data_IF_139724739973
#
_entry.id   IF_139724739973
#
_cell.length_a   1.000
_cell.length_b   1.000
_cell.length_c   1.000
_cell.angle_alpha   90.00
_cell.angle_beta   90.00
_cell.angle_gamma   90.00
#
_symmetry.space_group_name_H-M   'P 1'
#
loop_
_entity.id
_entity.type
_entity.pdbx_description
1 polymer ?
#
# COMPACT_ATOMS: atom_id res chain seq x y z
N UNK A 1 45.15 16.03 0.36
CA UNK A 1 45.69 17.03 1.68
C UNK A 1 45.97 18.05 1.44
N UNK A 2 46.61 18.36 -0.03
CA UNK A 2 46.85 19.88 -0.38
C UNK A 2 45.41 20.61 -1.15
N UNK A 3 44.93 19.84 -2.11
CA UNK A 3 43.14 20.63 -1.89
C UNK A 3 41.99 20.42 -1.26
N UNK A 4 42.51 20.13 0.03
CA UNK A 4 41.65 19.75 1.21
C UNK A 4 42.19 21.20 2.22
N UNK A 5 43.24 21.16 1.92
CA UNK A 5 43.87 22.51 2.87
C UNK A 5 43.44 23.94 2.04
N UNK A 6 43.47 24.14 0.70
CA UNK A 6 43.33 25.11 -0.07
C UNK A 6 41.49 25.32 0.22
N UNK A 7 40.86 23.88 -0.07
CA UNK A 7 39.36 24.48 0.96
C UNK A 7 38.76 25.02 1.81
N UNK A 8 39.68 24.87 3.25
CA UNK A 8 39.71 25.42 4.67
C UNK A 8 40.32 27.10 4.38
N UNK A 9 40.97 27.13 3.49
CA UNK A 9 41.58 28.71 3.68
C UNK A 9 40.87 29.30 2.80
N UNK A 10 39.44 29.25 1.73
CA UNK A 10 38.82 29.63 1.12
C UNK A 10 37.42 29.54 2.18
N UNK A 11 37.17 28.72 3.10
CA UNK A 11 35.46 28.61 3.81
C UNK A 11 35.98 29.83 5.01
N UNK A 12 37.10 30.59 5.42
CA UNK A 12 37.41 31.96 6.02
C UNK A 12 37.22 32.89 5.27
N UNK A 13 36.68 33.30 4.09
CA UNK A 13 36.71 34.48 3.05
C UNK A 13 35.47 34.29 2.64
N UNK A 14 34.79 33.43 2.24
CA UNK A 14 33.11 33.40 1.38
C UNK A 14 31.92 33.15 2.93
N UNK A 15 31.47 34.33 3.50
CA UNK A 15 30.59 33.84 4.53
C UNK A 15 28.69 33.83 3.13
N UNK A 16 29.32 33.34 1.89
CA UNK A 16 28.22 33.50 0.96
C UNK A 16 28.26 32.24 0.14
N UNK A 17 28.82 31.39 0.02
CA UNK A 17 28.76 30.29 -1.37
C UNK A 17 27.64 30.50 -1.86
N UNK A 18 27.38 31.50 -2.83
CA UNK A 18 26.08 30.88 -4.01
C UNK A 18 26.35 29.84 -4.55
N UNK A 19 25.67 29.04 -3.78
CA UNK A 19 25.64 27.47 -5.05
C UNK A 19 24.68 27.93 -5.86
N UNK A 20 25.42 28.33 -7.07
CA UNK A 20 24.23 28.78 -8.27
C UNK A 20 24.30 27.19 -8.94
N UNK A 21 22.94 26.61 -8.74
CA UNK A 21 22.50 25.46 -9.47
C UNK A 21 22.24 26.15 -11.01
N UNK A 22 22.39 25.59 -11.88
CA UNK A 22 22.42 25.96 -13.17
C UNK A 22 21.01 25.82 -13.90
N UNK A 23 20.77 27.39 -13.73
CA UNK A 23 19.27 27.50 -13.88
C UNK A 23 18.79 28.09 -15.37
N UNK A 24 19.71 27.49 -16.42
CA UNK A 24 19.41 27.64 -17.86
C UNK A 24 19.20 26.31 -18.17
N UNK A 25 18.37 25.55 -18.91
CA UNK A 25 17.73 24.56 -20.02
C UNK A 25 17.49 23.36 -18.51
N UNK A 26 17.31 23.48 -17.56
CA UNK A 26 16.59 22.04 -17.12
C UNK A 26 15.21 21.43 -17.34
N UNK A 27 14.93 20.60 -17.47
CA UNK A 27 14.26 20.10 -18.36
C UNK A 27 13.23 19.28 -17.07
N UNK A 28 12.12 19.93 -16.83
CA UNK A 28 11.49 19.26 -15.71
C UNK A 28 11.20 18.22 -15.18
N UNK A 29 11.39 17.21 -14.26
CA UNK A 29 11.94 15.85 -14.20
C UNK A 29 11.05 15.69 -12.57
N UNK A 30 11.26 13.91 -12.00
CA UNK A 30 10.40 13.36 -10.87
C UNK A 30 11.54 12.62 -10.90
N UNK A 31 11.51 12.07 -9.61
CA UNK A 31 12.56 11.24 -8.74
C UNK A 31 12.58 9.82 -9.54
N UNK A 32 13.64 9.37 -10.06
CA UNK A 32 13.20 7.64 -10.91
C UNK A 32 12.63 7.15 -9.68
N UNK A 33 11.45 6.44 -9.98
CA UNK A 33 10.62 5.48 -9.17
C UNK A 33 9.56 5.89 -8.38
N UNK A 34 9.69 7.58 -8.87
CA UNK A 34 8.11 8.16 -7.76
C UNK A 34 7.29 8.05 -9.23
N UNK A 35 6.05 8.64 -9.27
CA UNK A 35 5.04 9.35 -10.16
C UNK A 35 4.58 10.36 -9.93
N UNK A 36 3.54 11.40 -10.84
CA UNK A 36 2.71 12.62 -10.51
C UNK A 36 1.52 11.79 -11.03
N UNK A 37 0.42 11.78 -10.40
CA UNK A 37 -0.58 11.15 -10.87
C UNK A 37 -1.41 12.86 -11.46
N UNK A 38 -2.68 12.65 -12.29
CA UNK A 38 -3.31 13.54 -13.11
C UNK A 38 -4.90 13.39 -12.52
N UNK A 39 -5.79 14.15 -12.73
CA UNK A 39 -6.94 14.24 -12.14
C UNK A 39 -7.48 12.69 -12.22
N UNK A 40 -7.48 12.06 -13.31
CA UNK A 40 -8.03 10.90 -13.39
C UNK A 40 -7.41 10.05 -12.99
N UNK A 41 -6.27 9.83 -12.86
CA UNK A 41 -5.43 9.00 -12.04
C UNK A 41 -5.74 8.63 -10.53
N UNK A 42 -5.93 10.48 -10.07
CA UNK A 42 -6.42 10.65 -8.41
C UNK A 42 -8.07 10.17 -8.15
N UNK A 43 -8.66 10.48 -9.10
CA UNK A 43 -9.89 10.29 -8.98
C UNK A 43 -10.24 7.75 -8.96
N UNK A 44 -9.40 7.73 -9.67
CA UNK A 44 -9.05 5.66 -10.01
C UNK A 44 -8.50 5.55 -8.45
N UNK A 45 -7.37 6.56 -8.11
CA UNK A 45 -6.36 6.14 -6.73
C UNK A 45 -7.77 6.45 -5.31
N UNK A 46 -8.44 7.25 -5.52
CA UNK A 46 -9.37 7.35 -4.13
C UNK A 46 -10.66 6.55 -4.64
N UNK A 47 -11.11 6.14 -5.68
CA UNK A 47 -11.78 4.98 -5.48
C UNK A 47 -11.62 3.65 -4.72
N UNK A 48 -9.79 3.42 -4.57
CA UNK A 48 -9.51 2.04 -3.88
C UNK A 48 -9.31 2.95 -2.33
N UNK A 49 -8.80 3.67 -2.34
CA UNK A 49 -8.74 4.35 -0.95
C UNK A 49 -10.23 4.15 -0.14
N UNK A 50 -11.08 4.75 -1.14
CA UNK A 50 -12.56 4.77 -0.33
C UNK A 50 -13.19 3.80 -0.39
N UNK A 51 -12.84 2.62 -1.37
CA UNK A 51 -13.45 1.18 -0.90
C UNK A 51 -12.78 -0.02 0.02
N UNK A 52 -12.18 0.84 1.04
CA UNK A 52 -10.81 -0.28 1.62
C UNK A 52 -11.05 0.47 2.68
N UNK A 53 -11.41 1.13 2.68
CA UNK A 53 -11.97 2.61 3.65
C UNK A 53 -13.00 2.17 4.52
N UNK A 54 -14.07 2.13 3.45
CA UNK A 54 -15.84 1.85 4.51
C UNK A 54 -15.48 0.65 4.34
N UNK A 55 -14.83 -0.78 4.21
CA UNK A 55 -14.95 -1.64 4.70
C UNK A 55 -13.93 -1.56 5.85
N UNK A 56 -13.01 -1.30 5.95
CA UNK A 56 -12.00 -0.86 7.76
C UNK A 56 -13.42 -0.52 8.29
N UNK A 57 -14.22 0.35 8.16
CA UNK A 57 -15.25 0.88 8.89
C UNK A 57 -16.27 -0.10 9.31
N UNK A 58 -16.58 -1.06 8.43
CA UNK A 58 -17.61 -2.10 8.48
C UNK A 58 -17.20 -3.06 10.17
N UNK A 59 -15.71 -3.09 10.18
CA UNK A 59 -15.33 -4.41 11.14
C UNK A 59 -14.73 -3.56 12.41
N UNK A 60 -14.73 -2.15 12.62
CA UNK A 60 -14.88 -1.02 13.49
C UNK A 60 -13.41 -0.24 13.93
N UNK A 61 -13.29 -1.02 12.88
CA UNK A 61 -10.91 -0.42 12.70
C UNK A 61 -11.22 1.27 12.45
N UNK A 62 -10.25 1.91 13.36
CA UNK A 62 -9.80 3.47 13.55
C UNK A 62 -9.01 4.26 12.75
N UNK A 63 -9.54 5.04 12.00
CA UNK A 63 -8.14 5.87 11.59
C UNK A 63 -7.12 6.39 12.09
N UNK A 64 -6.00 6.00 11.91
CA UNK A 64 -4.57 6.64 12.54
C UNK A 64 -3.82 7.53 11.59
N UNK A 65 -2.63 8.25 11.82
CA UNK A 65 -1.74 8.46 10.88
C UNK A 65 -0.54 8.79 11.40
N UNK A 66 0.77 8.29 11.63
CA UNK A 66 1.85 8.77 12.02
C UNK A 66 3.02 9.62 10.86
N UNK A 67 3.81 10.58 11.31
CA UNK A 67 4.68 11.39 10.39
C UNK A 67 5.48 10.43 9.35
N UNK A 68 5.44 10.63 8.35
CA UNK A 68 6.15 10.32 7.29
C UNK A 68 7.76 10.46 7.36
N UNK A 69 8.24 10.76 8.33
CA UNK A 69 9.42 10.92 8.93
C UNK A 69 9.58 10.69 10.18
N UNK A 70 10.79 9.56 10.29
CA UNK A 70 10.73 8.84 11.73
C UNK A 70 12.21 8.76 12.01
N UNK A 71 12.48 8.92 13.62
CA UNK A 71 13.77 8.97 13.81
C UNK A 71 14.49 7.21 13.01
N UNK A 72 16.03 7.78 13.03
CA UNK A 72 16.45 6.85 11.97
C UNK A 72 16.85 5.55 13.13
N UNK A 73 16.90 5.82 14.49
CA UNK A 73 16.72 5.02 15.67
C UNK A 73 15.86 3.82 15.87
N UNK A 74 14.63 4.82 15.13
CA UNK A 74 13.02 3.32 15.47
C UNK A 74 13.68 2.67 14.39
N UNK A 75 13.85 3.34 12.72
CA UNK A 75 13.75 2.63 11.75
C UNK A 75 14.60 1.31 11.63
N UNK A 76 15.75 1.41 11.78
CA UNK A 76 17.44 0.62 11.93
C UNK A 76 17.13 -0.41 12.64
N UNK A 77 17.51 -1.61 11.94
CA UNK A 77 17.49 -3.15 12.90
C UNK A 77 16.17 -3.82 12.62
N UNK A 78 15.45 -2.86 12.02
CA UNK A 78 13.54 -3.66 12.28
C UNK A 78 13.19 -4.72 10.64
N UNK A 79 14.05 -4.15 9.95
CA UNK A 79 13.75 -4.71 8.65
C UNK A 79 14.97 -5.99 8.46
N UNK A 80 15.88 -6.68 8.94
CA UNK A 80 17.16 -7.32 8.39
C UNK A 80 17.84 -6.14 7.68
N UNK A 81 18.94 -7.04 7.64
CA UNK A 81 20.16 -6.31 6.41
C UNK A 81 20.01 -6.07 5.20
N UNK A 82 18.73 -6.22 4.57
CA UNK A 82 18.59 -6.23 3.04
C UNK A 82 17.62 -5.19 3.12
N UNK A 83 16.64 -4.70 4.15
CA UNK A 83 15.71 -3.82 4.38
C UNK A 83 16.20 -2.14 4.70
N UNK A 84 17.40 -2.42 6.02
CA UNK A 84 18.29 -1.45 6.31
C UNK A 84 18.66 -0.72 5.13
N UNK A 85 19.11 -1.22 4.17
CA UNK A 85 19.81 -0.81 3.15
C UNK A 85 18.77 -0.02 1.64
N UNK A 86 17.57 -0.45 2.48
CA UNK A 86 16.67 -0.04 1.73
C UNK A 86 15.81 1.39 1.91
N UNK A 87 16.03 1.59 3.23
CA UNK A 87 16.02 2.80 3.64
C UNK A 87 15.82 4.00 3.54
N UNK A 88 15.28 4.99 3.17
CA UNK A 88 15.62 6.54 2.35
C UNK A 88 16.32 7.90 3.95
N UNK A 89 17.41 7.62 3.99
CA UNK A 89 17.92 8.50 5.31
C UNK A 89 17.69 9.99 4.56
N UNK A 90 17.71 10.83 5.64
CA UNK A 90 17.54 12.22 5.73
C UNK A 90 18.47 13.10 6.34
N UNK A 91 19.19 13.97 5.33
CA UNK A 91 20.71 14.03 5.34
C UNK A 91 20.05 15.27 7.19
N UNK A 92 20.63 15.56 7.75
CA UNK A 92 20.77 16.46 8.78
C UNK A 92 20.53 17.94 8.36
N UNK A 93 19.63 18.89 8.88
CA UNK A 93 19.84 20.19 8.30
C UNK A 93 20.84 20.94 8.59
N UNK A 94 21.44 21.99 8.23
CA UNK A 94 22.45 22.98 8.78
C UNK A 94 24.09 22.74 8.41
N UNK A 95 25.14 22.57 9.34
CA UNK A 95 26.18 22.19 9.40
C UNK A 95 26.21 20.80 9.79
N UNK A 96 26.08 19.55 9.12
CA UNK A 96 25.77 18.28 9.10
C UNK A 96 27.00 17.58 9.46
N UNK A 97 28.03 18.26 9.10
CA UNK A 97 29.98 18.06 9.47
C UNK A 97 30.19 18.39 10.76
N UNK A 98 29.47 19.51 11.64
CA UNK A 98 29.71 20.18 12.95
C UNK A 98 30.47 18.66 13.77
N UNK A 99 31.41 19.36 14.28
CA UNK A 99 32.27 18.25 15.56
C UNK A 99 32.97 17.45 15.16
N UNK A 100 33.25 17.13 13.53
CA UNK A 100 33.80 16.19 12.59
C UNK A 100 35.39 16.55 12.30
N UNK A 101 36.40 15.27 12.85
CA UNK A 101 37.37 16.13 11.79
C UNK A 101 37.43 15.63 10.10
N UNK A 102 38.20 15.91 9.50
CA UNK A 102 38.96 15.30 8.40
C UNK A 102 39.03 13.64 8.27
N UNK A 103 39.82 13.57 9.36
CA UNK A 103 40.43 12.24 9.63
C UNK A 103 39.27 11.34 10.02
N UNK A 104 38.36 11.39 10.81
CA UNK A 104 37.24 11.17 11.43
C UNK A 104 36.17 10.42 10.03
N UNK A 105 35.86 11.40 8.95
CA UNK A 105 35.27 11.19 8.14
C UNK A 105 35.84 10.52 6.87
N UNK A 106 37.05 10.13 6.76
CA UNK A 106 37.79 9.35 6.11
C UNK A 106 38.07 8.28 6.46
N UNK A 107 37.93 7.84 7.82
CA UNK A 107 38.11 6.47 8.09
C UNK A 107 37.19 5.93 8.72
N UNK A 108 36.03 6.27 9.27
CA UNK A 108 34.46 5.76 9.68
C UNK A 108 34.18 5.18 8.61
N UNK A 109 33.45 4.06 8.43
CA UNK A 109 33.05 3.07 7.37
C UNK A 109 31.37 4.07 7.09
N UNK A 110 31.12 4.00 5.78
CA UNK A 110 29.75 4.91 5.30
C UNK A 110 28.84 4.61 5.93
N UNK A 111 28.15 3.54 6.48
CA UNK A 111 26.81 3.46 7.35
C UNK A 111 27.00 4.24 8.88
N UNK A 112 28.11 3.69 9.20
CA UNK A 112 28.73 4.60 10.48
C UNK A 112 28.40 6.08 10.23
N UNK A 113 28.91 7.00 9.41
CA UNK A 113 28.86 8.38 8.68
C UNK A 113 27.17 8.70 8.58
N UNK A 114 27.05 7.51 7.85
CA UNK A 114 25.03 7.81 7.54
C UNK A 114 24.25 8.17 8.69
N UNK A 115 24.51 7.21 9.59
CA UNK A 115 23.90 7.27 10.97
C UNK A 115 23.99 8.63 11.72
N UNK A 116 25.54 8.79 11.39
CA UNK A 116 25.87 10.42 12.05
C UNK A 116 25.11 11.77 11.49
N UNK A 117 25.18 11.37 9.88
CA UNK A 117 24.61 12.78 9.03
C UNK A 117 22.91 12.55 9.10
N UNK A 118 22.75 11.74 9.54
CA UNK A 118 20.74 11.36 9.26
C UNK A 118 20.41 10.64 10.70
N UNK A 119 19.75 11.54 11.58
CA UNK A 119 19.06 11.32 12.64
C UNK A 119 17.62 10.68 12.24
N UNK A 120 17.31 10.98 10.49
CA UNK A 120 15.83 10.78 10.54
C UNK A 120 15.64 9.98 9.01
N UNK A 121 14.48 9.09 8.61
CA UNK A 121 14.65 8.62 7.89
C UNK A 121 12.92 8.37 7.24
N UNK A 122 13.24 8.35 6.30
CA UNK A 122 11.58 8.07 5.48
C UNK A 122 11.29 6.94 5.91
N UNK A 123 9.64 6.73 6.32
CA UNK A 123 9.54 5.38 6.63
C UNK A 123 9.28 4.17 5.63
N UNK A 124 9.76 3.07 6.07
CA UNK A 124 9.92 2.13 5.27
C UNK A 124 8.23 1.33 5.06
N UNK A 125 7.37 1.36 6.28
CA UNK A 125 6.07 0.50 6.23
C UNK A 125 5.60 1.62 7.27
N UNK A 126 4.02 0.58 7.34
CA UNK A 126 3.07 1.66 8.50
C UNK A 126 3.28 0.74 9.63
N UNK A 127 4.17 -0.63 10.17
CA UNK A 127 3.75 -1.35 10.80
C UNK A 127 4.87 -0.87 12.03
N UNK A 128 6.01 -0.68 11.46
CA UNK A 128 6.91 -0.01 12.93
C UNK A 128 6.51 1.20 13.27
N UNK A 129 5.96 2.20 12.52
CA UNK A 129 5.52 3.32 13.24
C UNK A 129 4.59 2.96 14.37
N UNK A 130 3.62 2.43 13.79
CA UNK A 130 2.56 2.19 14.35
C UNK A 130 2.68 0.95 15.76
N UNK A 131 3.57 0.60 16.02
CA UNK A 131 4.74 -0.41 16.90
C UNK A 131 4.71 0.98 17.89
N UNK A 132 5.50 1.65 17.41
CA UNK A 132 6.30 3.09 18.47
C UNK A 132 4.52 3.86 18.74
N UNK A 133 3.94 4.35 17.90
CA UNK A 133 2.51 4.70 18.17
C UNK A 133 1.81 4.37 19.56
N UNK A 134 1.88 2.92 19.56
CA UNK A 134 1.31 2.05 20.62
C UNK A 134 1.82 2.21 21.58
N UNK A 135 3.13 2.27 21.74
CA UNK A 135 3.98 2.12 23.27
C UNK A 135 4.00 3.72 23.78
N UNK A 136 4.04 4.57 22.63
CA UNK A 136 3.88 6.32 23.16
C UNK A 136 2.69 6.50 23.42
N UNK A 137 1.43 6.34 23.12
CA UNK A 137 0.17 6.26 23.57
C UNK A 137 -0.70 5.33 24.40
N UNK A 138 0.20 3.97 25.40
CA UNK A 138 -0.18 2.92 25.63
C UNK A 138 -1.58 3.45 26.94
N UNK A 139 -1.13 4.63 27.44
CA UNK A 139 -2.29 4.81 28.32
C UNK A 139 -3.90 5.50 27.87
N UNK A 140 -3.79 5.85 26.55
CA UNK A 140 -4.93 6.19 26.16
C UNK A 140 -5.43 5.44 25.19
N UNK A 141 -4.75 3.94 24.94
CA UNK A 141 -5.48 3.40 24.05
C UNK A 141 -6.62 2.37 24.43
N UNK A 142 -7.23 1.76 23.83
CA UNK A 142 -8.18 0.31 24.74
C UNK A 142 -7.89 -0.16 23.98
N UNK A 143 -7.84 -1.50 24.70
CA UNK A 143 -6.97 -3.11 23.71
C UNK A 143 -8.14 -3.89 24.13
N UNK A 144 -8.29 -4.48 23.16
CA UNK A 144 -8.12 -4.52 21.28
C UNK A 144 -7.87 -3.12 20.88
N UNK A 145 -6.99 -2.31 20.08
CA UNK A 145 -6.80 -1.80 19.53
C UNK A 145 -6.80 -2.18 17.69
N UNK A 146 -8.27 -1.86 17.73
CA UNK A 146 -8.17 -1.38 15.86
C UNK A 146 -7.91 -0.72 14.99
N UNK A 147 -6.88 -0.38 14.34
CA UNK A 147 -6.88 0.39 13.65
C UNK A 147 -6.62 0.55 12.21
N UNK A 148 -6.89 1.39 11.40
CA UNK A 148 -6.42 1.52 10.04
C UNK A 148 -5.53 2.71 9.57
N UNK A 149 -4.20 2.60 8.64
CA UNK A 149 -3.54 3.37 8.06
C UNK A 149 -3.55 3.56 6.78
N UNK A 150 -3.70 4.55 5.84
CA UNK A 150 -3.50 4.61 4.10
C UNK A 150 -2.83 5.72 3.96
N UNK A 151 -1.71 5.59 3.68
CA UNK A 151 0.04 6.79 3.41
C UNK A 151 0.71 6.03 2.82
N UNK A 152 1.61 6.62 2.64
CA UNK A 152 2.40 6.80 1.65
C UNK A 152 3.86 6.07 2.80
N UNK A 153 5.03 4.73 1.83
CA UNK A 153 5.55 4.57 2.56
C UNK A 153 7.00 5.02 1.09
N UNK A 154 8.51 4.36 1.35
CA UNK A 154 9.68 4.72 0.85
C UNK A 154 10.44 4.06 0.54
N UNK A 155 10.76 3.16 -0.33
CA UNK A 155 11.66 2.17 -0.18
C UNK A 155 13.02 2.21 -1.43
N UNK A 156 14.12 2.28 -1.12
CA UNK A 156 15.17 2.44 -2.36
C UNK A 156 15.77 1.33 -3.03
N UNK A 157 14.54 0.48 -3.31
CA UNK A 157 14.27 -0.67 -4.18
C UNK A 157 14.85 -0.23 -5.73
N UNK A 158 15.37 -1.12 -6.43
CA UNK A 158 15.21 -0.90 -7.99
C UNK A 158 13.52 -0.80 -8.66
N UNK A 159 13.62 0.33 -9.19
CA UNK A 159 11.88 0.04 -9.45
C UNK A 159 11.84 -0.53 -11.08
N UNK A 160 10.55 -1.41 -10.69
CA UNK A 160 9.87 -1.81 -11.85
C UNK A 160 8.54 -1.91 -12.26
N UNK A 161 7.71 -2.34 -13.09
CA UNK A 161 6.71 -2.64 -13.36
C UNK A 161 5.88 -3.01 -11.97
N UNK A 162 5.27 -2.37 -10.87
CA UNK A 162 4.49 -2.97 -9.87
C UNK A 162 5.42 -2.66 -8.46
N UNK A 163 6.39 -1.87 -8.74
CA UNK A 163 7.26 -1.74 -7.64
C UNK A 163 7.87 -0.44 -7.57
N UNK A 164 7.84 0.40 -7.08
CA UNK A 164 8.28 2.01 -6.79
C UNK A 164 8.73 2.20 -5.47
N UNK A 165 9.67 3.26 -5.57
CA UNK A 165 10.32 4.07 -4.39
C UNK A 165 9.39 4.71 -3.89
N UNK A 166 8.36 5.49 -4.21
CA UNK A 166 7.06 5.89 -3.18
C UNK A 166 5.91 5.57 -3.85
N UNK A 167 5.03 4.98 -2.43
CA UNK A 167 3.86 4.07 -2.98
C UNK A 167 3.15 4.19 -1.82
N UNK A 168 1.64 3.99 -1.91
CA UNK A 168 0.94 3.80 -0.56
C UNK A 168 0.53 2.40 -0.08
N UNK A 169 0.53 2.21 1.34
CA UNK A 169 -0.34 1.06 1.82
C UNK A 169 -1.42 1.46 2.73
N UNK A 170 -1.78 0.40 2.46
CA UNK A 170 -3.66 0.69 3.12
C UNK A 170 -3.42 -0.25 4.58
N UNK A 171 -2.84 -0.49 5.58
CA UNK A 171 -2.54 -1.04 6.56
C UNK A 171 -3.82 -1.07 7.55
N UNK A 172 -4.58 -2.38 7.84
CA UNK A 172 -5.33 -2.76 9.08
C UNK A 172 -4.50 -3.57 10.08
N UNK A 173 -4.42 -3.18 11.30
CA UNK A 173 -3.63 -4.09 12.64
C UNK A 173 -4.70 -4.20 13.62
N UNK A 174 -4.80 -5.22 14.44
CA UNK A 174 -5.42 -5.34 15.72
C UNK A 174 -4.33 -5.82 16.67
N UNK A 175 -4.18 -4.51 17.95
CA UNK A 175 -2.93 -4.92 18.83
C UNK A 175 -3.60 -5.22 19.89
N UNK A 176 -3.09 -6.28 21.29
CA UNK A 176 -3.56 -6.23 22.49
C UNK A 176 -4.78 -7.50 22.50
N UNK A 177 -4.50 -8.53 21.69
CA UNK A 177 -5.24 -10.00 21.51
C UNK A 177 -4.51 -11.28 20.84
N UNK A 178 -4.22 -12.78 21.37
CA UNK A 178 -4.00 -13.53 21.24
C UNK A 178 -4.83 -14.33 20.34
N UNK A 179 -6.04 -14.10 20.79
CA UNK A 179 -7.57 -14.56 19.22
C UNK A 179 -7.09 -14.45 18.10
N UNK A 180 -7.38 -15.84 17.50
CA UNK A 180 -7.33 -15.95 16.11
C UNK A 180 -8.50 -15.82 15.15
N UNK A 181 -9.40 -15.16 16.25
CA UNK A 181 -10.37 -14.57 15.17
C UNK A 181 -10.13 -13.00 14.38
N UNK A 182 -9.06 -12.75 15.06
CA UNK A 182 -8.50 -11.49 14.54
C UNK A 182 -7.96 -11.58 12.87
N UNK A 183 -7.30 -12.95 12.62
CA UNK A 183 -7.01 -13.60 11.80
C UNK A 183 -8.20 -13.54 10.60
N UNK A 184 -9.49 -13.89 10.97
CA UNK A 184 -10.30 -14.63 10.44
C UNK A 184 -10.79 -13.32 10.09
N UNK A 185 -11.50 -12.23 10.91
CA UNK A 185 -11.81 -10.75 10.59
C UNK A 185 -10.76 -10.28 9.42
N UNK A 186 -9.68 -10.43 9.67
CA UNK A 186 -8.55 -9.96 8.66
C UNK A 186 -8.89 -10.32 7.24
N UNK A 187 -9.16 -11.55 7.01
CA UNK A 187 -9.23 -12.39 5.63
C UNK A 187 -10.72 -12.51 5.18
N UNK A 188 -11.71 -11.91 5.87
CA UNK A 188 -13.08 -11.46 5.82
C UNK A 188 -12.73 -10.08 5.08
N UNK A 189 -11.93 -9.21 5.53
CA UNK A 189 -11.99 -8.41 5.28
C UNK A 189 -10.85 -7.93 4.00
N UNK A 190 -10.15 -8.89 3.84
CA UNK A 190 -9.85 -9.44 2.73
C UNK A 190 -10.26 -9.74 1.43
N UNK A 191 -11.14 -10.76 1.65
CA UNK A 191 -12.43 -11.08 0.65
C UNK A 191 -13.47 -10.07 0.18
N UNK A 192 -13.97 -9.31 1.42
CA UNK A 192 -14.89 -7.82 1.21
C UNK A 192 -14.04 -6.85 0.37
N UNK A 193 -12.84 -6.91 0.13
CA UNK A 193 -12.46 -5.81 -0.60
C UNK A 193 -12.15 -6.30 -2.08
N UNK A 194 -11.54 -7.22 -2.33
CA UNK A 194 -11.19 -7.77 -3.53
C UNK A 194 -12.67 -8.31 -4.39
N UNK A 195 -13.68 -8.73 -3.76
CA UNK A 195 -15.22 -8.76 -3.99
C UNK A 195 -15.95 -7.04 -4.42
N UNK A 196 -15.62 -6.41 -3.81
CA UNK A 196 -16.11 -5.17 -3.90
C UNK A 196 -14.99 -4.57 -5.47
N UNK A 197 -13.96 -4.48 -5.62
CA UNK A 197 -12.93 -4.23 -6.75
C UNK A 197 -13.49 -5.26 -8.17
N UNK A 198 -13.82 -6.31 -7.89
CA UNK A 198 -14.53 -7.47 -8.67
C UNK A 198 -13.26 -7.92 -9.65
N UNK A 199 -12.20 -8.43 -8.71
CA UNK A 199 -10.82 -8.87 -8.60
C UNK A 199 -10.86 -10.44 -7.68
N UNK A 200 -10.63 -11.09 -8.53
CA UNK A 200 -10.93 -12.60 -8.13
C UNK A 200 -9.43 -13.23 -7.71
N UNK A 201 -9.35 -13.27 -6.61
CA UNK A 201 -7.97 -13.47 -5.81
C UNK A 201 -7.97 -15.13 -5.11
N UNK A 202 -6.59 -15.50 -4.94
CA UNK A 202 -6.05 -16.47 -4.22
C UNK A 202 -5.62 -15.80 -3.08
N UNK A 203 -6.27 -16.29 -1.30
CA UNK A 203 -5.42 -15.77 -0.37
C UNK A 203 -4.68 -17.21 0.01
N UNK A 204 -3.62 -17.15 0.04
CA UNK A 204 -2.69 -18.00 0.62
C UNK A 204 -2.10 -17.68 2.12
N UNK A 205 -2.63 -18.56 2.85
CA UNK A 205 -2.27 -18.46 3.98
C UNK A 205 -0.90 -20.44 4.42
N UNK A 206 -0.24 -19.48 5.66
CA UNK A 206 0.44 -20.26 6.47
C UNK A 206 0.69 -19.79 7.70
N UNK A 207 2.06 -20.54 8.67
CA UNK A 207 2.37 -20.00 9.94
C UNK A 207 3.54 -20.09 9.83
N UNK A 208 4.68 -19.36 10.59
CA UNK A 208 6.06 -19.57 11.14
C UNK A 208 5.89 -20.62 12.33
N UNK A 209 5.22 -20.82 13.22
CA UNK A 209 5.46 -22.15 13.34
C UNK A 209 5.81 -23.44 13.17
N UNK A 210 4.82 -23.25 11.37
CA UNK A 210 4.93 -24.35 10.58
C UNK A 210 6.09 -24.49 9.97
N UNK A 211 6.85 -23.34 9.53
CA UNK A 211 7.90 -23.35 9.33
C UNK A 211 9.06 -23.59 9.99
N UNK A 212 9.08 -23.09 11.11
CA UNK A 212 9.74 -23.97 12.57
C UNK A 212 10.19 -25.15 12.31
N UNK A 213 8.34 -25.80 12.64
CA UNK A 213 8.63 -26.99 12.97
C UNK A 213 9.30 -28.14 12.07
N UNK A 214 9.10 -27.34 10.73
CA UNK A 214 10.03 -28.16 9.56
C UNK A 214 10.83 -28.15 9.82
N UNK A 215 12.05 -26.81 10.05
CA UNK A 215 13.83 -26.65 10.30
C UNK A 215 13.64 -27.93 11.27
N UNK A 216 12.98 -28.02 12.71
CA UNK A 216 13.24 -28.82 13.85
C UNK A 216 13.12 -30.18 13.10
N UNK A 217 12.00 -30.70 12.16
CA UNK A 217 12.25 -31.94 12.43
C UNK A 217 13.27 -32.74 10.85
N UNK A 218 13.69 -31.71 9.87
CA UNK A 218 14.35 -31.97 8.68
C UNK A 218 15.73 -31.91 9.75
N UNK A 219 16.04 -31.69 11.13
CA UNK A 219 17.55 -31.35 11.62
C UNK A 219 18.17 -30.12 11.35
N UNK A 220 17.45 -28.89 10.96
CA UNK A 220 18.57 -27.79 10.41
C UNK A 220 17.67 -26.70 11.41
N UNK A 221 17.17 -26.65 12.48
CA UNK A 221 16.64 -25.81 13.11
C UNK A 221 17.39 -24.09 12.61
N UNK A 222 18.77 -24.21 13.30
CA UNK A 222 19.30 -22.89 13.27
C UNK A 222 19.11 -22.26 11.82
N UNK A 223 19.29 -22.79 10.93
CA UNK A 223 18.61 -22.07 9.52
C UNK A 223 17.40 -22.22 8.98
N UNK A 224 16.65 -22.05 9.88
CA UNK A 224 15.51 -21.73 9.21
C UNK A 224 14.96 -20.63 8.43
N UNK A 225 16.08 -19.57 8.32
CA UNK A 225 16.45 -18.67 7.95
C UNK A 225 16.38 -18.47 6.63
N UNK A 226 17.58 -19.64 6.32
CA UNK A 226 18.16 -19.80 5.11
C UNK A 226 17.34 -20.30 4.44
N UNK A 227 16.59 -21.31 4.92
CA UNK A 227 15.33 -22.53 4.30
C UNK A 227 14.18 -21.89 4.05
N UNK A 228 13.45 -20.59 4.59
CA UNK A 228 12.53 -20.24 4.01
C UNK A 228 12.92 -19.13 3.05
N UNK A 229 14.42 -18.43 3.04
CA UNK A 229 14.78 -17.51 1.69
C UNK A 229 14.53 -18.55 0.77
N UNK A 230 15.12 -19.71 1.11
CA UNK A 230 15.60 -20.68 -0.64
C UNK A 230 14.15 -20.84 -1.11
N UNK A 231 12.88 -21.06 -0.04
CA UNK A 231 11.53 -21.78 -0.50
C UNK A 231 10.53 -21.03 -0.60
N UNK A 232 11.18 -19.70 -0.33
CA UNK A 232 9.84 -18.45 -1.15
C UNK A 232 10.35 -17.79 -2.53
N UNK A 233 11.54 -18.91 -3.28
CA UNK A 233 11.89 -18.52 -4.26
C UNK A 233 11.10 -19.73 -5.53
N UNK A 234 10.23 -20.46 -4.99
CA UNK A 234 9.93 -21.45 -5.72
C UNK A 234 9.74 -21.27 -6.78
N UNK A 235 8.25 -20.97 -6.69
CA UNK A 235 7.57 -20.17 -7.83
C UNK A 235 8.24 -19.52 -9.10
N UNK A 236 9.76 -19.00 -8.64
CA UNK A 236 10.54 -18.04 -9.88
C UNK A 236 11.21 -19.12 -10.02
N UNK A 237 11.98 -19.81 -9.33
CA UNK A 237 13.58 -20.51 -9.78
C UNK A 237 13.33 -21.80 -10.04
N UNK A 238 12.12 -22.69 -9.62
CA UNK A 238 11.78 -23.97 -9.76
C UNK A 238 12.57 -24.78 -8.26
N UNK A 239 12.70 -26.19 -8.60
CA UNK A 239 12.75 -26.73 -7.38
C UNK A 239 14.68 -27.39 -7.19
N UNK A 240 15.05 -27.86 -8.59
CA UNK A 240 16.47 -27.81 -8.56
C UNK A 240 17.08 -26.67 -8.00
N UNK A 241 16.83 -25.54 -8.81
CA UNK A 241 17.31 -24.66 -7.89
C UNK A 241 17.24 -24.02 -6.55
N UNK A 242 16.03 -24.35 -5.95
CA UNK A 242 16.21 -23.92 -4.61
C UNK A 242 16.85 -24.76 -3.95
N UNK A 243 17.13 -26.14 -4.57
CA UNK A 243 17.68 -26.96 -3.89
C UNK A 243 19.26 -27.06 -4.01
N UNK A 244 19.79 -26.49 -5.01
CA UNK A 244 21.42 -25.79 -5.20
C UNK A 244 21.35 -24.71 -4.08
N UNK A 245 20.44 -23.76 -4.06
CA UNK A 245 20.45 -22.81 -2.75
C UNK A 245 20.26 -23.26 -1.61
N UNK A 246 19.52 -24.09 -1.50
CA UNK A 246 19.79 -24.60 0.14
C UNK A 246 21.15 -25.40 0.40
N UNK A 247 21.83 -26.87 -0.49
CA UNK A 247 23.11 -26.60 -0.43
C UNK A 247 23.88 -26.03 -0.32
N UNK A 248 24.06 -24.87 -0.73
CA UNK A 248 24.77 -23.34 -0.66
C UNK A 248 24.96 -22.86 0.79
N UNK A 249 23.66 -22.80 1.30
CA UNK A 249 23.56 -22.31 2.42
C UNK A 249 24.20 -23.58 3.73
N UNK A 250 24.67 -24.58 3.16
CA UNK A 250 24.66 -25.72 4.13
C UNK A 250 23.99 -26.75 4.48
N UNK A 251 22.88 -26.56 4.07
CA UNK A 251 21.80 -27.79 4.27
C UNK A 251 22.13 -29.01 3.69
N UNK A 252 21.73 -29.85 4.77
CA UNK A 252 22.42 -31.43 4.16
C UNK A 252 21.68 -32.05 3.10
N UNK A 253 22.26 -32.95 2.43
CA UNK A 253 20.91 -33.36 1.18
C UNK A 253 19.73 -34.35 1.72
N UNK A 254 20.28 -34.71 3.08
CA UNK A 254 19.30 -35.67 3.87
C UNK A 254 17.94 -34.43 4.43
N UNK A 255 18.15 -33.69 4.83
CA UNK A 255 17.69 -32.81 5.30
C UNK A 255 16.91 -32.56 3.88
N UNK A 256 16.91 -32.05 2.68
CA UNK A 256 16.89 -31.52 1.72
C UNK A 256 15.77 -32.82 1.24
N UNK A 257 16.08 -33.90 1.45
CA UNK A 257 15.04 -34.96 1.09
C UNK A 257 13.79 -35.41 1.87
N UNK A 258 14.32 -34.92 3.28
CA UNK A 258 12.93 -34.43 4.17
C UNK A 258 12.20 -33.99 3.19
N UNK A 259 12.80 -32.58 2.95
CA UNK A 259 11.58 -31.22 2.96
C UNK A 259 11.17 -31.59 1.24
N UNK A 260 11.21 -32.33 0.35
CA UNK A 260 10.87 -32.55 -0.76
C UNK A 260 9.44 -32.87 -1.02
N UNK A 261 8.58 -33.98 -0.11
CA UNK A 261 7.26 -34.24 -0.20
C UNK A 261 6.67 -33.30 0.63
N UNK A 262 6.69 -32.29 1.88
CA UNK A 262 6.64 -31.03 2.13
C UNK A 262 5.84 -30.00 1.26
N UNK A 263 7.16 -29.57 0.57
CA UNK A 263 7.19 -28.37 -0.59
C UNK A 263 6.39 -28.78 -1.89
N UNK A 264 6.34 -30.31 -2.09
CA UNK A 264 5.62 -30.16 -2.95
C UNK A 264 4.14 -31.20 -2.60
N UNK A 265 3.73 -31.08 -1.24
CA UNK A 265 2.51 -31.55 -0.62
C UNK A 265 1.30 -30.59 -1.59
N UNK A 266 0.17 -31.72 -2.21
CA UNK A 266 -1.15 -30.95 -2.36
C UNK A 266 -1.97 -31.59 -1.83
N UNK A 267 -3.28 -31.55 -2.42
CA UNK A 267 -4.45 -31.78 -1.96
C UNK A 267 -5.07 -30.27 -1.04
N UNK A 268 -6.30 -30.73 -0.57
CA UNK A 268 -7.64 -29.76 0.04
C UNK A 268 -6.76 -29.47 1.41
N UNK A 269 -7.05 -28.17 1.78
CA UNK A 269 -6.37 -27.79 2.92
C UNK A 269 -6.32 -28.82 4.64
N UNK A 270 -7.84 -29.61 4.11
CA UNK A 270 -7.57 -30.65 5.55
C UNK A 270 -7.03 -31.59 5.58
N UNK A 271 -6.56 -32.46 4.12
CA UNK A 271 -5.55 -33.05 3.93
C UNK A 271 -3.95 -32.76 4.01
N UNK A 272 -3.60 -31.45 3.50
CA UNK A 272 -2.40 -31.03 3.49
C UNK A 272 -2.18 -30.33 5.37
N UNK A 273 -3.35 -30.25 5.91
CA UNK A 273 -3.52 -30.04 7.47
C UNK A 273 -2.85 -31.60 8.01
N UNK A 274 -3.91 -32.84 7.90
CA UNK A 274 -3.41 -34.01 8.51
C UNK A 274 -1.95 -34.58 7.97
N UNK A 275 -1.90 -33.77 6.69
CA UNK A 275 -0.24 -34.75 6.67
C UNK A 275 0.42 -33.85 7.28
N UNK A 276 0.57 -32.17 7.41
CA UNK A 276 1.82 -32.21 7.87
C UNK A 276 2.02 -31.90 9.85
N UNK A 277 0.55 -32.28 9.73
CA UNK A 277 0.12 -32.71 11.13
C UNK A 277 1.29 -33.94 11.96
N UNK A 278 1.13 -35.08 11.19
CA UNK A 278 2.06 -36.24 11.37
C UNK A 278 3.44 -36.26 10.99
N UNK A 279 3.58 -35.31 10.01
CA UNK A 279 5.55 -35.06 9.84
C UNK A 279 5.64 -33.97 11.09
N UNK A 280 5.17 -33.48 11.37
CA UNK A 280 5.73 -32.41 12.65
C UNK A 280 4.90 -33.05 13.99
N UNK A 281 5.19 -34.11 14.15
CA UNK A 281 4.34 -34.73 15.13
C UNK A 281 5.78 -35.00 16.54
N UNK A 282 6.88 -34.41 15.87
CA UNK A 282 8.13 -34.60 16.64
C UNK A 282 8.48 -32.89 17.41
N UNK A 283 7.70 -32.22 16.56
CA UNK A 283 7.86 -30.24 17.03
C UNK A 283 6.72 -29.83 17.51
N UNK A 284 6.61 -29.47 18.57
CA UNK A 284 5.76 -28.99 19.21
C UNK A 284 5.15 -27.46 18.69
N UNK A 285 6.08 -26.68 18.82
CA UNK A 285 6.25 -25.60 17.83
C UNK A 285 4.97 -25.57 16.63
N UNK A 286 5.45 -26.47 15.61
CA UNK A 286 5.22 -26.66 14.60
C UNK A 286 3.49 -27.66 14.69
N UNK A 287 2.83 -28.14 15.44
CA UNK A 287 2.19 -28.78 16.01
C UNK A 287 1.01 -27.87 16.32
N UNK A 288 1.07 -26.57 16.97
CA UNK A 288 0.86 -25.53 17.69
C UNK A 288 0.51 -24.62 16.32
N UNK A 289 1.65 -24.34 15.20
CA UNK A 289 1.34 -23.92 14.07
C UNK A 289 0.26 -24.32 13.00
N UNK A 290 0.25 -25.83 13.09
CA UNK A 290 -1.14 -26.32 12.64
C UNK A 290 -2.18 -26.45 12.89
N UNK A 291 -2.37 -26.18 14.32
CA UNK A 291 -3.70 -26.22 14.79
C UNK A 291 -4.36 -24.81 14.79
N UNK A 292 -3.55 -24.06 15.04
CA UNK A 292 -3.76 -22.27 14.76
C UNK A 292 -4.48 -21.98 13.33
N UNK A 293 -3.56 -22.38 11.93
CA UNK A 293 -4.14 -22.73 10.84
C UNK A 293 -5.51 -23.30 10.95
N UNK A 294 -5.59 -24.44 11.31
CA UNK A 294 -6.76 -25.58 11.36
C UNK A 294 -8.18 -24.91 11.77
N UNK A 295 -7.96 -23.77 13.09
CA UNK A 295 -8.88 -22.54 13.20
C UNK A 295 -9.42 -21.79 12.71
N UNK A 296 -8.16 -21.26 12.30
CA UNK A 296 -8.63 -19.55 10.95
C UNK A 296 -9.07 -20.65 9.65
N UNK A 297 -8.69 -21.81 9.04
CA UNK A 297 -9.44 -22.09 8.09
C UNK A 297 -11.04 -22.67 8.31
N UNK A 298 -11.19 -23.46 9.38
CA UNK A 298 -12.68 -23.84 9.99
C UNK A 298 -13.82 -23.14 9.97
N UNK A 299 -12.85 -21.73 10.49
CA UNK A 299 -13.88 -20.47 10.82
C UNK A 299 -14.12 -19.72 9.47
N UNK A 300 -13.32 -20.04 8.74
CA UNK A 300 -13.28 -19.10 7.40
C UNK A 300 -14.13 -20.09 6.33
N UNK A 301 -14.94 -21.39 6.67
CA UNK A 301 -15.30 -22.70 5.25
C UNK A 301 -16.58 -21.76 5.19
N UNK A 302 -16.81 -21.81 4.00
CA UNK A 302 -18.25 -21.09 3.52
C UNK A 302 -18.47 -20.21 3.89
N UNK A 303 -17.46 -18.98 3.92
CA UNK A 303 -17.41 -17.57 4.67
C UNK A 303 -17.33 -16.71 3.35
N UNK A 304 -16.23 -17.24 2.36
CA UNK A 304 -15.31 -16.46 1.67
C UNK A 304 -16.09 -16.46 0.25
N UNK A 305 -16.07 -15.57 -0.77
CA UNK A 305 -16.65 -15.55 -2.16
C UNK A 305 -14.75 -16.18 -2.66
N UNK A 306 -13.85 -15.79 -2.21
CA UNK A 306 -12.65 -16.13 -3.08
C UNK A 306 -11.88 -17.23 -2.47
N UNK A 307 -11.09 -17.69 -2.81
CA UNK A 307 -10.43 -19.12 -2.60
C UNK A 307 -9.18 -18.71 -1.48
N UNK A 308 -9.09 -19.52 -0.59
CA UNK A 308 -8.20 -19.87 0.59
C UNK A 308 -7.30 -21.13 0.34
N UNK A 309 -6.01 -20.72 0.54
CA UNK A 309 -5.42 -22.01 0.36
C UNK A 309 -4.51 -22.16 1.52
N UNK A 310 -4.07 -22.99 2.32
CA UNK A 310 -2.77 -23.25 3.04
C UNK A 310 -1.72 -23.73 1.95
N UNK A 311 -0.76 -22.57 2.31
CA UNK A 311 0.26 -23.14 1.32
C UNK A 311 1.84 -23.00 2.40
N UNK A 312 2.08 -24.30 2.10
CA UNK A 312 3.50 -24.66 3.14
C UNK A 312 4.45 -23.51 2.51
N UNK A 313 4.67 -23.58 1.31
CA UNK A 313 5.96 -22.81 0.54
C UNK A 313 5.53 -21.45 0.58
N UNK A 314 4.53 -20.90 1.11
CA UNK A 314 4.49 -19.29 1.46
C UNK A 314 5.46 -18.91 3.06
N UNK A 315 6.61 -18.40 2.68
CA UNK A 315 7.64 -17.82 3.88
C UNK A 315 8.19 -16.80 3.55
N UNK A 316 7.18 -15.85 3.20
CA UNK A 316 7.54 -14.54 3.09
C UNK A 316 6.90 -13.63 4.32
N UNK A 317 7.66 -12.51 4.16
CA UNK A 317 6.84 -11.32 5.23
C UNK A 317 8.59 -11.07 6.16
N UNK A 318 8.12 -10.11 6.48
CA UNK A 318 9.19 -9.28 7.26
C UNK A 318 9.50 -10.39 8.56
N UNK A 319 10.70 -10.42 8.95
CA UNK A 319 11.11 -11.06 10.01
C UNK A 319 10.85 -10.78 11.31
N UNK A 320 10.06 -9.33 11.43
CA UNK A 320 8.95 -9.63 12.64
C UNK A 320 7.47 -10.68 12.64
N UNK A 321 7.45 -11.62 11.91
CA UNK A 321 6.41 -11.93 11.78
C UNK A 321 6.40 -13.59 13.16
N UNK A 322 5.52 -14.02 14.00
CA UNK A 322 5.44 -14.82 14.52
C UNK A 322 4.52 -15.95 14.64
N UNK A 323 3.63 -16.00 13.77
CA UNK A 323 2.10 -16.75 13.64
C UNK A 323 1.94 -16.91 12.47
N UNK A 324 0.75 -16.86 12.18
CA UNK A 324 -0.23 -16.60 11.21
C UNK A 324 0.50 -15.52 9.80
N UNK A 325 1.04 -15.97 8.90
CA UNK A 325 1.48 -15.16 7.41
C UNK A 325 0.20 -15.52 6.33
N UNK A 326 -0.02 -14.35 5.83
CA UNK A 326 -0.95 -13.94 4.62
C UNK A 326 -0.22 -13.66 3.12
N UNK A 327 -0.26 -13.82 2.35
CA UNK A 327 -0.52 -13.83 0.89
C UNK A 327 -1.10 -13.69 -0.39
N UNK A 328 -2.47 -12.86 -0.80
CA UNK A 328 -2.95 -12.45 -2.01
C UNK A 328 -2.33 -12.21 -3.01
N UNK A 329 -2.68 -13.14 -4.24
CA UNK A 329 -2.58 -13.50 -5.56
C UNK A 329 -4.06 -12.89 -6.11
N UNK A 330 -3.46 -11.49 -7.23
CA UNK A 330 -4.56 -11.35 -8.26
C UNK A 330 -4.53 -13.14 -9.60
N UNK A 331 -5.84 -13.83 -9.73
CA UNK A 331 -6.07 -14.84 -10.46
C UNK A 331 -5.56 -14.25 -11.87
N UNK A 332 -6.27 -13.01 -12.69
CA UNK A 332 -6.48 -12.64 -14.22
C UNK A 332 -5.06 -12.31 -14.10
N UNK A 333 -4.43 -11.62 -13.56
CA UNK A 333 -3.25 -11.02 -13.82
C UNK A 333 -1.98 -11.02 -13.59
N UNK A 334 -0.58 -11.32 -13.94
CA UNK A 334 0.34 -11.65 -13.42
C UNK A 334 0.70 -10.20 -13.37
N UNK A 335 1.11 -10.02 -11.91
CA UNK A 335 1.67 -9.40 -10.86
C UNK A 335 2.20 -9.90 -9.53
N UNK A 336 3.20 -9.54 -8.76
CA UNK A 336 3.42 -9.65 -7.50
C UNK A 336 1.78 -9.41 -6.54
N UNK A 337 2.25 -9.76 -5.29
CA UNK A 337 0.99 -10.07 -4.27
C UNK A 337 0.96 -8.37 -4.19
N UNK A 338 -0.66 -8.70 -3.71
CA UNK A 338 -1.36 -7.78 -4.30
C UNK A 338 -1.53 -7.03 -2.40
N UNK A 339 -1.64 -8.11 -1.84
CA UNK A 339 -1.89 -7.98 -0.38
C UNK A 339 -0.66 -9.04 0.17
N UNK A 340 -0.58 -8.69 1.63
CA UNK A 340 -0.01 -9.69 2.76
C UNK A 340 -0.09 -9.10 3.82
N UNK A 341 0.09 -9.63 5.06
CA UNK A 341 0.00 -9.44 6.84
C UNK A 341 0.67 -10.58 7.29
N UNK A 342 0.48 -10.45 8.14
CA UNK A 342 0.66 -11.51 9.56
C UNK A 342 0.64 -11.41 10.56
N UNK A 343 0.91 -12.14 11.90
CA UNK A 343 0.99 -12.11 13.27
C UNK A 343 2.51 -11.35 13.70
N UNK A 344 2.27 -10.77 14.25
CA UNK A 344 3.53 -10.62 15.32
C UNK A 344 3.71 -9.92 16.50
N UNK A 345 4.11 -10.83 17.61
CA UNK A 345 3.77 -10.59 19.08
C UNK A 345 4.88 -10.18 19.98
N UNK A 346 6.26 -9.75 19.10
CA UNK A 346 7.10 -9.22 19.79
C UNK A 346 7.24 -7.42 19.40
N UNK A 347 6.85 -7.02 18.47
CA UNK A 347 7.41 -5.65 17.83
C UNK A 347 7.39 -4.70 18.77
N UNK A 348 6.08 -4.47 19.52
CA UNK A 348 6.34 -3.41 20.41
C UNK A 348 7.41 -3.67 21.31
N UNK A 349 7.78 -4.84 21.72
CA UNK A 349 9.29 -5.16 22.81
C UNK A 349 10.19 -4.36 21.96
N UNK A 350 10.57 -3.94 21.09
CA UNK A 350 11.55 -3.17 20.50
C UNK A 350 11.56 -2.10 21.10
N UNK A 351 10.22 -1.35 21.50
CA UNK A 351 10.31 0.47 22.09
C UNK A 351 10.10 -0.20 23.61
N UNK A 352 10.68 -1.15 24.33
CA UNK A 352 10.24 -1.34 25.81
C UNK A 352 8.92 -1.70 26.02
N UNK A 353 7.93 -2.58 25.33
CA UNK A 353 6.67 -2.67 25.56
C UNK A 353 6.66 -4.71 25.04
N UNK A 354 7.11 -5.57 25.74
CA UNK A 354 7.12 -6.83 25.53
C UNK A 354 5.88 -7.68 25.57
N UNK A 355 5.32 -8.35 24.84
CA UNK A 355 4.48 -9.57 25.11
C UNK A 355 3.11 -8.87 24.69
N UNK A 356 2.89 -7.98 23.77
CA UNK A 356 1.89 -7.13 23.06
C UNK A 356 1.61 -8.03 21.86
N UNK A 357 0.63 -8.99 21.62
CA UNK A 357 0.68 -9.69 20.08
C UNK A 357 -0.03 -8.09 19.30
N UNK A 358 0.02 -8.69 18.39
CA UNK A 358 -0.54 -7.88 17.05
C UNK A 358 -0.80 -8.86 15.57
N UNK A 359 -1.68 -8.47 14.85
CA UNK A 359 -1.86 -9.10 13.84
C UNK A 359 -2.61 -8.00 12.55
N UNK A 360 -1.91 -8.03 11.58
CA UNK A 360 -2.32 -6.92 10.73
C UNK A 360 -1.97 -7.30 8.82
N UNK A 361 -2.74 -6.75 8.20
CA UNK A 361 -2.49 -7.03 6.56
C UNK A 361 -2.47 -5.47 6.08
N UNK A 362 -1.60 -5.91 4.96
CA UNK A 362 -1.79 -4.04 4.16
C UNK A 362 -1.85 -4.65 2.73
N UNK A 363 -2.89 -3.89 2.08
CA UNK A 363 -3.29 -4.15 0.84
C UNK A 363 -2.47 -2.71 -0.04
N UNK A 364 -1.51 -3.06 -1.00
CA UNK A 364 -0.65 -2.49 -1.95
C UNK A 364 -1.85 -1.28 -2.91
N UNK A 365 -2.10 -0.18 -2.76
CA UNK A 365 -2.49 0.30 -3.33
C UNK A 365 -2.20 0.66 -4.97
N UNK A 366 -1.65 0.78 -5.13
CA UNK A 366 -0.79 1.02 -6.59
C UNK A 366 -0.40 -0.19 -7.46
N UNK A 367 -0.37 -1.66 -6.92
CA UNK A 367 -0.52 -2.79 -7.69
C UNK A 367 -2.27 -3.06 -7.33
N UNK A 368 -3.13 -2.73 -6.68
CA UNK A 368 -4.35 -3.14 -6.71
C UNK A 368 -4.67 -1.66 -8.20
N UNK A 369 -4.39 -0.68 -8.66
CA UNK A 369 -4.54 0.70 -9.16
C UNK A 369 -4.20 -0.45 -10.51
N UNK A 370 -2.89 -1.40 -10.35
CA UNK A 370 -2.42 -1.26 -12.11
C UNK A 370 -3.60 -2.76 -11.85
N UNK A 371 -3.91 -3.77 -11.64
CA UNK A 371 -5.13 -4.45 -11.66
C UNK A 371 -5.96 -4.04 -12.53
N UNK A 372 -6.49 -3.24 -11.55
CA UNK A 372 -7.94 -2.64 -12.05
C UNK A 372 -8.23 -1.61 -13.15
N UNK A 373 -6.29 -1.28 -13.70
CA UNK A 373 -6.70 -0.37 -14.88
C UNK A 373 -6.80 -1.78 -16.34
N UNK A 374 -5.75 -3.07 -15.77
CA UNK A 374 -5.55 -4.03 -16.77
C UNK A 374 -7.04 -4.74 -17.12
N UNK A 375 -7.47 -4.81 -16.23
CA UNK A 375 -8.78 -5.76 -16.00
C UNK A 375 -10.10 -4.83 -16.38
N UNK A 376 -9.85 -3.59 -16.60
CA UNK A 376 -10.44 -2.13 -16.80
C UNK A 376 -12.11 -2.57 -15.65
N UNK A 377 -11.94 -2.48 -14.61
CA UNK A 377 -12.91 -2.89 -13.82
C UNK A 377 -13.21 -1.23 -12.66
N UNK A 378 -13.21 -0.79 -13.00
CA UNK A 378 -13.12 1.18 -12.49
C UNK A 378 -14.58 1.52 -13.33
N UNK A 379 -15.54 1.81 -11.92
CA UNK A 379 -16.91 2.35 -12.14
C UNK A 379 -16.66 3.54 -13.14
N UNK A 380 -17.55 3.78 -14.44
CA UNK A 380 -17.38 5.10 -15.08
C UNK A 380 -17.32 6.30 -14.15
N UNK A 381 -18.47 6.23 -13.07
CA UNK A 381 -18.75 7.11 -12.36
C UNK A 381 -17.61 7.48 -11.40
N UNK A 382 -16.89 6.68 -11.17
CA UNK A 382 -15.18 6.76 -10.36
C UNK A 382 -14.23 7.59 -10.85
N UNK A 383 -14.54 7.40 -12.47
CA UNK A 383 -13.31 8.72 -13.06
C UNK A 383 -13.60 9.73 -13.62
N UNK A 384 -14.85 9.99 -13.51
CA UNK A 384 -15.79 11.42 -13.67
C UNK A 384 -15.45 12.39 -12.39
N UNK A 385 -14.80 13.36 -12.44
CA UNK A 385 -14.79 14.70 -11.64
C UNK A 385 -15.94 15.75 -11.66
N UNK A 386 -16.18 16.07 -13.10
CA UNK A 386 -17.17 16.94 -13.18
C UNK A 386 -18.68 16.24 -13.91
N UNK A 387 -19.76 16.56 -13.25
CA UNK A 387 -20.67 15.81 -13.43
C UNK A 387 -21.73 16.76 -15.14
N UNK A 388 -21.66 17.65 -14.52
CA UNK A 388 -22.21 19.24 -15.22
C UNK A 388 -22.15 20.40 -15.48
N UNK A 389 -21.48 20.89 -17.11
CA UNK A 389 -20.59 21.81 -16.88
C UNK A 389 -22.40 22.81 -17.86
N UNK A 390 -22.01 24.26 -16.74
CA UNK A 390 -22.72 25.44 -17.54
C UNK A 390 -22.33 25.61 -18.96
N UNK A 391 -22.70 26.51 -20.24
CA UNK A 391 -22.06 27.02 -20.69
C UNK A 391 -22.24 29.08 -20.71
N UNK A 392 -21.42 29.44 -20.77
CA UNK A 392 -21.30 30.84 -20.24
C UNK A 392 -21.17 31.32 -21.92
N UNK A 393 -23.19 32.39 -22.08
CA UNK A 393 -23.24 32.96 -22.99
C UNK A 393 -22.62 34.52 -23.18
N UNK A 394 -22.54 35.17 -21.57
CA UNK A 394 -22.47 36.37 -21.37
C UNK A 394 -22.74 36.54 -19.98
N UNK A 395 -22.36 37.61 -19.28
CA UNK A 395 -23.36 37.98 -18.05
C UNK A 395 -24.86 37.84 -17.68
N UNK A 396 -25.53 38.00 -18.60
CA UNK A 396 -26.82 37.87 -18.07
C UNK A 396 -26.94 36.74 -17.99
N UNK A 397 -26.89 35.31 -18.95
CA UNK A 397 -26.70 34.29 -18.88
C UNK A 397 -26.21 33.61 -17.90
N UNK A 398 -25.02 33.85 -17.54
CA UNK A 398 -24.33 33.56 -16.32
C UNK A 398 -24.94 33.71 -15.03
N UNK A 399 -25.57 35.30 -15.00
CA UNK A 399 -26.12 35.52 -13.66
C UNK A 399 -27.40 34.47 -13.52
N UNK A 400 -28.04 34.23 -14.36
CA UNK A 400 -29.74 33.12 -14.61
C UNK A 400 -29.18 31.64 -14.05
N UNK A 401 -27.38 31.67 -14.53
CA UNK A 401 -27.04 30.14 -14.61
C UNK A 401 -26.58 29.69 -13.03
N UNK A 402 -25.83 30.76 -12.65
CA UNK A 402 -25.21 30.65 -11.23
C UNK A 402 -25.93 30.12 -9.97
N UNK A 403 -27.41 30.46 -9.77
CA UNK A 403 -28.23 30.31 -8.67
C UNK A 403 -28.54 28.57 -8.77
N UNK A 404 -28.50 28.50 -10.16
CA UNK A 404 -28.94 26.73 -10.70
C UNK A 404 -27.87 26.11 -10.10
N UNK A 405 -27.00 26.32 -10.74
CA UNK A 405 -25.66 25.58 -10.34
C UNK A 405 -25.57 25.35 -8.74
N UNK A 406 -25.22 26.46 -7.98
CA UNK A 406 -25.41 26.69 -6.89
C UNK A 406 -26.81 25.63 -5.79
N UNK A 407 -27.76 24.87 -6.61
CA UNK A 407 -28.47 23.96 -6.28
C UNK A 407 -28.33 22.72 -6.83
N UNK A 408 -27.41 22.50 -7.90
CA UNK A 408 -27.06 21.06 -8.49
C UNK A 408 -25.97 20.75 -7.57
N UNK A 409 -24.65 21.84 -6.47
CA UNK A 409 -23.91 21.52 -5.99
C UNK A 409 -24.36 21.30 -4.76
N UNK A 410 -25.04 21.90 -4.61
CA UNK A 410 -25.68 21.24 -3.28
C UNK A 410 -26.68 20.05 -2.90
N UNK A 411 -27.30 19.71 -4.22
CA UNK A 411 -27.69 18.27 -4.22
C UNK A 411 -27.01 17.21 -4.57
N UNK A 412 -25.28 17.18 -4.59
CA UNK A 412 -24.35 16.45 -4.42
C UNK A 412 -23.74 16.55 -5.94
N UNK A 413 -24.25 17.27 -6.98
CA UNK A 413 -23.52 17.24 -8.48
C UNK A 413 -22.62 17.93 -8.48
N UNK A 414 -21.46 17.53 -8.90
CA UNK A 414 -20.35 17.93 -9.18
C UNK A 414 -20.31 18.96 -10.42
N UNK A 415 -20.76 20.12 -10.30
CA UNK A 415 -20.72 21.17 -11.46
C UNK A 415 -19.98 22.13 -11.58
N UNK A 416 -19.61 22.30 -12.53
CA UNK A 416 -18.77 23.73 -13.41
C UNK A 416 -19.33 24.49 -13.81
N UNK A 417 -19.37 25.72 -14.11
CA UNK A 417 -19.91 26.84 -14.82
C UNK A 417 -18.45 26.89 -15.62
N UNK A 418 -18.81 27.55 -16.99
CA UNK A 418 -17.29 28.02 -17.97
C UNK A 418 -17.03 29.83 -17.91
N UNK A 419 -15.52 29.29 -17.37
CA UNK A 419 -15.05 30.47 -16.61
C UNK A 419 -15.74 31.69 -17.66
N UNK A 420 -15.29 31.63 -18.79
CA UNK A 420 -15.10 33.06 -20.18
C UNK A 420 -16.44 32.73 -21.27
N UNK A 421 -17.14 33.97 -21.02
CA UNK A 421 -18.20 34.29 -22.73
C UNK A 421 -17.19 33.85 -23.94
N UNK A 422 -16.97 32.47 -24.14
CA UNK A 422 -16.47 31.89 -25.38
C UNK A 422 -17.34 31.55 -26.15
N UNK A 423 -16.75 31.13 -27.61
CA UNK A 423 -17.78 30.35 -28.51
C UNK A 423 -18.29 29.20 -28.12
N UNK A 424 -19.45 28.83 -28.38
CA UNK A 424 -19.90 27.70 -27.60
C UNK A 424 -19.19 26.00 -28.22
N UNK A 425 -18.88 26.39 -29.32
CA UNK A 425 -17.65 24.69 -29.75
C UNK A 425 -16.60 24.98 -28.90
N UNK A 426 -15.92 25.59 -28.92
CA UNK A 426 -15.11 25.89 -27.79
C UNK A 426 -15.34 24.99 -25.83
N UNK A 427 -16.39 25.40 -25.48
CA UNK A 427 -16.75 24.83 -24.38
C UNK A 427 -17.24 23.55 -24.48
N UNK A 428 -18.05 23.11 -25.45
CA UNK A 428 -18.62 22.04 -25.90
C UNK A 428 -17.47 21.18 -26.10
N UNK A 429 -16.18 21.56 -26.41
CA UNK A 429 -15.03 20.97 -27.09
C UNK A 429 -14.64 20.49 -25.28
N UNK A 430 -14.35 21.39 -24.74
CA UNK A 430 -13.45 21.47 -23.20
C UNK A 430 -14.61 20.19 -22.54
N UNK A 431 -16.06 19.94 -22.69
CA UNK A 431 -16.98 19.09 -22.00
C UNK A 431 -16.62 17.64 -22.51
N UNK A 432 -16.29 17.74 -24.24
CA UNK A 432 -15.63 16.40 -24.54
C UNK A 432 -14.13 15.99 -23.80
N UNK A 433 -13.39 16.45 -23.93
CA UNK A 433 -12.39 16.35 -23.61
C UNK A 433 -11.89 16.31 -21.75
N UNK A 434 -13.13 16.35 -21.41
CA UNK A 434 -13.14 16.45 -19.65
C UNK A 434 -13.87 14.83 -19.56
N UNK A 435 -15.13 14.56 -20.34
CA UNK A 435 -15.80 13.66 -20.83
C UNK A 435 -16.54 13.90 -19.74
N UNK A 436 -17.15 15.19 -19.49
CA UNK A 436 -18.61 15.55 -18.96
C UNK A 436 -19.61 15.21 -19.52
N UNK A 437 -20.54 14.46 -18.55
CA UNK A 437 -21.81 13.60 -19.20
C UNK A 437 -22.56 14.79 -19.60
N UNK A 438 -23.20 15.68 -18.73
CA UNK A 438 -23.93 16.71 -19.30
C UNK A 438 -23.46 18.22 -18.98
N UNK A 439 -24.60 18.61 -19.94
CA UNK A 439 -23.83 20.16 -20.18
C UNK A 439 -25.42 20.81 -20.43
N UNK A 440 -25.48 21.72 -19.80
CA UNK A 440 -26.89 22.96 -19.39
C UNK A 440 -26.42 23.77 -20.31
N UNK A 441 -27.36 24.54 -20.78
CA UNK A 441 -27.71 26.09 -21.59
C UNK A 441 -28.61 26.67 -20.88
N UNK A 442 -28.25 27.63 -21.24
CA UNK A 442 -29.58 28.76 -20.98
C UNK A 442 -29.62 29.92 -21.56
N UNK A 443 -30.09 30.32 -22.80
CA UNK A 443 -29.91 31.67 -23.83
C UNK A 443 -31.20 32.12 -23.28
N UNK A 444 -31.61 33.20 -24.35
CA UNK A 444 -32.47 33.95 -23.63
C UNK A 444 -33.78 33.24 -23.71
N UNK A 445 -33.96 32.41 -24.93
CA UNK A 445 -35.65 31.69 -24.53
C UNK A 445 -35.69 30.98 -23.34
N UNK A 446 -34.66 30.26 -22.97
CA UNK A 446 -34.93 29.40 -21.87
C UNK A 446 -34.85 29.96 -20.88
N UNK A 447 -34.38 31.53 -20.20
CA UNK A 447 -34.47 32.20 -19.58
C UNK A 447 -35.67 32.73 -19.40
N UNK A 448 -36.32 33.01 -20.21
CA UNK A 448 -38.05 33.24 -20.71
C UNK A 448 -38.43 32.77 -20.04
N UNK A 449 -38.20 31.32 -20.12
CA UNK A 449 -39.28 30.08 -19.95
C UNK A 449 -39.35 30.12 -17.90
N UNK A 450 -37.92 30.44 -17.74
CA UNK A 450 -37.28 29.60 -16.38
C UNK A 450 -36.98 28.27 -16.41
N UNK A 451 -36.35 28.03 -17.67
CA UNK A 451 -35.91 26.62 -17.78
C UNK A 451 -34.20 26.53 -18.41
N UNK A 452 -33.59 25.41 -18.64
CA UNK A 452 -32.52 25.45 -18.91
C UNK A 452 -32.61 24.14 -20.11
N UNK A 453 -32.11 23.91 -21.27
CA UNK A 453 -31.56 22.67 -22.33
C UNK A 453 -30.77 22.15 -21.50
N UNK A 454 -30.82 20.88 -21.21
CA UNK A 454 -30.02 19.92 -20.71
C UNK A 454 -29.45 19.13 -21.65
N UNK A 455 -27.92 18.72 -22.07
CA UNK A 455 -27.61 17.74 -23.38
C UNK A 455 -27.05 16.81 -22.34
N UNK A 456 -27.42 15.43 -22.79
CA UNK A 456 -26.57 14.40 -22.33
C UNK A 456 -25.35 14.32 -23.54
N UNK A 457 -24.10 14.18 -23.31
CA UNK A 457 -23.15 14.28 -23.93
C UNK A 457 -23.01 12.61 -24.74
N UNK A 458 -23.04 11.49 -23.94
CA UNK A 458 -23.09 10.36 -24.73
C UNK A 458 -23.98 10.12 -25.63
N UNK A 459 -25.28 10.14 -25.24
CA UNK A 459 -26.57 10.02 -26.26
C UNK A 459 -26.99 11.42 -27.63
N UNK A 460 -26.43 12.28 -27.12
CA UNK A 460 -26.64 13.75 -27.59
C UNK A 460 -28.26 14.58 -27.58
N UNK A 461 -28.68 13.50 -26.75
CA UNK A 461 -30.48 13.74 -26.66
C UNK A 461 -30.22 15.02 -25.99
N UNK A 462 -31.14 16.02 -25.83
CA UNK A 462 -31.19 17.11 -25.32
C UNK A 462 -32.75 17.29 -24.91
N UNK A 463 -32.85 18.10 -23.61
CA UNK A 463 -34.34 18.00 -22.99
C UNK A 463 -34.29 19.59 -22.60
N UNK A 464 -35.25 20.51 -22.64
CA UNK A 464 -35.84 21.52 -21.55
C UNK A 464 -36.75 21.43 -20.51
N UNK A 465 -35.90 21.72 -19.12
CA UNK A 465 -35.98 21.23 -18.23
C UNK A 465 -35.52 22.08 -17.52
N UNK A 466 -36.82 22.20 -15.96
CA UNK A 466 -36.76 22.88 -14.79
C UNK A 466 -35.01 22.75 -14.03
N UNK A 467 -34.87 23.61 -13.29
CA UNK A 467 -33.87 22.92 -12.35
C UNK A 467 -33.98 21.71 -11.81
N UNK A 468 -35.09 21.98 -11.16
CA UNK A 468 -35.56 20.43 -10.09
C UNK A 468 -35.29 19.41 -11.39
N UNK A 469 -36.05 19.68 -12.34
CA UNK A 469 -35.88 18.07 -13.30
C UNK A 469 -34.42 17.67 -13.86
N UNK A 470 -33.67 19.02 -13.62
CA UNK A 470 -32.36 18.26 -14.35
C UNK A 470 -31.40 18.07 -13.39
N UNK A 471 -31.83 18.16 -12.13
CA UNK A 471 -31.38 17.90 -10.87
C UNK A 471 -31.51 16.51 -10.51
N UNK A 472 -33.04 16.12 -10.96
CA UNK A 472 -33.63 14.28 -10.90
C UNK A 472 -32.98 13.60 -11.69
N UNK A 473 -32.80 13.69 -13.43
CA UNK A 473 -32.37 13.62 -14.24
C UNK A 473 -30.96 13.26 -14.24
N UNK A 474 -30.11 13.75 -13.22
CA UNK A 474 -28.52 13.65 -13.04
C UNK A 474 -28.13 13.11 -11.84
N UNK A 475 -29.23 12.49 -10.62
CA UNK A 475 -28.85 11.93 -9.88
C UNK A 475 -29.52 10.25 -9.73
N UNK A 476 -30.45 10.55 -11.03
CA UNK A 476 -30.57 8.83 -11.46
C UNK A 476 -29.69 8.28 -12.00
#
# INVERSE_FOLDING_TARGET
MAAWMALQDETNKDKNINITYPTQNMKPGIPKGTRDFGPVEMAKRNYIFNTIKDVYALYGFQQIETPAMENLSTLMGKYGEEGDKLLFKILNSGDFLHGMTPDEIANTPTLRLAARFCEKGLRYDLTVPFARYVVQHREELQMPFKRYQIQPVWRADRPQKGRYREFYQCDADVVGSDSLLNEVELMQIVDTVFTKFGIRVLIKINNRKILTGIAEVIGEADKIVDITVAIDKLDKIGLDAVNDELRACGISDEAIEKLQPIIKLQGSNDEKLDTIAEVLSASETGLKGVSECRVILNALRGQLENEIELDLTLARGLNYYTGAIFEVKALDVQIGSITGGGRYDNLTGIFGMPGLSGVGISFGADRIYDVLNQLDLYPKEAVNTTQLLFINFGEKETAYCLPVASQARRAGIRTEVFPDAVKMKKQMSYANAKNIPFVALAGENEIAEGKLTLKNMATGEQALVTAEEMISIITE
#
